data_IF_404094329178
#
_entry.id   IF_404094329178
#
_cell.length_a   1.000
_cell.length_b   1.000
_cell.length_c   1.000
_cell.angle_alpha   90.00
_cell.angle_beta   90.00
_cell.angle_gamma   90.00
#
_symmetry.space_group_name_H-M   'P 1'
#
loop_
_entity.id
_entity.type
_entity.pdbx_description
1 polymer ?
#
# COMPACT_ATOMS: atom_id res chain seq x y z
N UNK A 1 12.44 29.96 6.70
CA UNK A 1 11.72 28.68 5.60
C UNK A 1 10.70 29.96 5.20
N UNK A 2 11.11 30.14 3.07
CA UNK A 2 10.03 30.84 2.63
C UNK A 2 9.90 30.24 1.41
N UNK A 3 8.57 30.80 0.35
CA UNK A 3 8.44 30.28 -1.03
C UNK A 3 7.93 28.78 -0.80
N UNK A 4 8.65 27.72 -1.74
CA UNK A 4 8.28 26.42 -1.15
C UNK A 4 8.86 25.73 -0.01
N UNK A 5 9.26 26.40 0.90
CA UNK A 5 9.99 25.65 1.88
C UNK A 5 9.35 25.89 2.92
N UNK A 6 8.82 25.04 3.93
CA UNK A 6 8.20 25.45 5.22
C UNK A 6 8.87 24.88 6.66
N UNK A 7 8.52 24.99 7.55
CA UNK A 7 9.18 24.94 9.05
C UNK A 7 8.84 23.55 10.26
N UNK A 8 9.44 22.57 9.94
CA UNK A 8 8.90 21.82 10.38
C UNK A 8 10.21 21.40 12.04
N UNK A 9 9.63 20.73 13.05
CA UNK A 9 10.58 20.89 14.07
C UNK A 9 12.19 21.52 13.90
N UNK A 10 12.16 22.90 13.62
CA UNK A 10 13.50 23.91 13.72
C UNK A 10 14.13 23.27 12.14
N UNK A 11 13.80 23.00 11.67
CA UNK A 11 14.12 22.50 10.08
C UNK A 11 13.49 22.92 8.96
N UNK A 12 13.88 23.43 8.10
CA UNK A 12 13.24 23.64 6.70
C UNK A 12 12.92 22.93 5.36
N UNK A 13 12.26 22.31 5.25
CA UNK A 13 11.52 21.54 4.55
C UNK A 13 11.08 21.74 3.41
N UNK A 14 11.31 21.41 2.23
CA UNK A 14 10.51 21.31 0.84
C UNK A 14 9.18 20.74 0.57
N UNK A 15 7.92 21.43 0.10
CA UNK A 15 6.67 20.54 -0.20
C UNK A 15 6.76 19.66 -0.84
N UNK A 16 7.63 20.06 -1.73
CA UNK A 16 7.37 18.94 -3.04
C UNK A 16 8.42 17.68 -2.82
N UNK A 17 9.30 17.99 -2.36
CA UNK A 17 10.39 16.65 -2.43
C UNK A 17 10.50 15.87 -0.72
N UNK A 18 10.82 14.73 -0.90
CA UNK A 18 11.03 14.20 0.41
C UNK A 18 11.90 14.87 0.76
N UNK A 19 12.00 14.83 2.38
CA UNK A 19 10.85 14.20 3.19
C UNK A 19 9.59 15.18 3.23
N UNK A 20 9.98 16.48 2.67
CA UNK A 20 8.86 17.24 3.04
C UNK A 20 7.30 17.18 3.15
N UNK A 21 7.17 16.83 1.30
CA UNK A 21 6.19 16.43 0.71
C UNK A 21 5.56 15.00 1.49
N UNK A 22 5.86 14.58 3.08
CA UNK A 22 5.03 13.48 3.28
C UNK A 22 4.30 14.39 4.39
N UNK A 23 4.74 15.57 4.47
CA UNK A 23 3.91 16.69 5.69
C UNK A 23 2.69 17.88 5.24
N UNK A 24 3.84 18.19 3.89
CA UNK A 24 3.50 19.34 3.37
C UNK A 24 3.52 19.06 1.96
N UNK A 25 1.79 19.50 1.45
CA UNK A 25 1.93 19.78 -0.69
C UNK A 25 2.37 20.61 -1.01
N UNK A 26 1.92 22.00 -0.37
CA UNK A 26 1.43 23.63 -1.32
C UNK A 26 2.10 24.70 0.40
N UNK A 27 2.60 25.64 0.12
CA UNK A 27 3.07 26.41 0.94
C UNK A 27 2.24 28.34 0.41
N UNK A 28 2.29 28.51 1.05
CA UNK A 28 1.74 30.23 0.92
C UNK A 28 3.79 31.02 0.77
N UNK A 29 3.46 32.11 0.15
CA UNK A 29 4.60 33.09 0.32
C UNK A 29 5.56 33.32 1.48
N UNK A 30 4.88 33.02 2.84
CA UNK A 30 5.82 32.94 3.85
C UNK A 30 6.24 31.30 4.61
N UNK A 31 6.03 30.59 3.53
CA UNK A 31 6.54 29.43 4.22
C UNK A 31 5.54 28.36 5.32
N UNK A 32 4.51 28.57 5.02
CA UNK A 32 3.57 28.39 5.87
C UNK A 32 3.06 26.88 5.04
N UNK A 33 2.64 26.09 5.74
CA UNK A 33 2.04 24.71 5.21
C UNK A 33 0.53 25.29 4.72
N UNK A 34 -0.10 25.16 3.75
CA UNK A 34 -1.39 25.70 3.08
C UNK A 34 -2.37 24.18 2.82
N UNK A 35 -1.29 23.17 2.22
CA UNK A 35 -1.89 21.58 2.26
C UNK A 35 -0.93 20.67 2.44
N UNK A 36 -1.74 19.85 3.63
CA UNK A 36 -1.45 18.98 4.31
C UNK A 36 -1.70 17.40 3.50
N UNK A 37 -0.11 16.75 3.64
CA UNK A 37 -0.51 15.30 3.00
C UNK A 37 -1.48 14.20 3.55
N UNK A 38 -1.45 14.43 4.88
CA UNK A 38 -2.62 13.68 5.65
C UNK A 38 -4.14 14.25 5.27
N UNK A 39 -3.91 15.03 4.40
CA UNK A 39 -5.60 15.39 4.09
C UNK A 39 -6.20 16.35 5.45
N UNK A 40 -5.68 16.46 6.12
CA UNK A 40 -5.99 17.71 6.96
C UNK A 40 -5.88 19.25 6.77
N UNK A 41 -6.77 19.85 7.50
CA UNK A 41 -6.58 21.51 7.21
C UNK A 41 -5.36 22.13 7.89
N UNK A 42 -4.84 22.46 7.42
CA UNK A 42 -3.20 23.16 8.52
C UNK A 42 -3.92 24.27 8.50
N UNK A 43 -3.20 24.67 9.99
CA UNK A 43 -3.55 25.46 11.48
C UNK A 43 -3.32 27.11 10.30
N UNK A 44 -4.22 27.82 10.19
CA UNK A 44 -4.17 29.11 9.43
C UNK A 44 -3.20 30.15 10.27
N UNK A 45 -2.38 29.85 11.46
CA UNK A 45 -1.67 30.74 12.41
C UNK A 45 -0.21 30.58 12.39
N UNK A 46 0.06 28.88 12.05
CA UNK A 46 1.38 28.48 12.02
C UNK A 46 1.57 27.61 10.87
N UNK A 47 0.71 27.12 10.26
CA UNK A 47 0.95 26.43 8.58
C UNK A 47 0.85 25.26 9.22
N UNK A 48 0.83 24.51 10.68
CA UNK A 48 1.22 23.40 10.79
C UNK A 48 -0.32 22.30 10.72
N UNK A 49 0.48 21.14 10.15
CA UNK A 49 -0.42 20.23 9.74
C UNK A 49 -0.83 19.62 11.28
N UNK A 50 -2.53 19.09 11.97
CA UNK A 50 -2.70 18.42 12.58
C UNK A 50 -2.58 16.94 12.26
N UNK A 51 -2.23 16.08 13.45
CA UNK A 51 -1.68 14.61 13.26
C UNK A 51 -3.33 14.39 12.76
N UNK A 52 -2.99 12.66 12.35
CA UNK A 52 -4.21 12.00 12.30
C UNK A 52 -4.13 11.02 13.38
N UNK A 53 -5.39 10.52 13.84
CA UNK A 53 -5.16 8.91 14.80
C UNK A 53 -4.04 8.13 14.59
N UNK A 54 -3.63 7.47 15.78
CA UNK A 54 -2.73 6.44 16.00
C UNK A 54 -3.15 5.54 14.36
N UNK A 55 -1.55 5.22 14.01
CA UNK A 55 -1.11 4.78 12.65
C UNK A 55 -2.53 4.74 11.28
N UNK A 56 -2.86 6.04 11.71
CA UNK A 56 -3.59 6.65 10.35
C UNK A 56 -3.08 7.71 9.60
N UNK A 57 -2.76 7.37 8.18
CA UNK A 57 -1.87 8.44 7.41
C UNK A 57 -2.72 9.26 6.99
N UNK A 58 -4.02 8.98 6.42
CA UNK A 58 -4.97 9.91 6.61
C UNK A 58 -6.34 10.25 6.94
N UNK A 59 -6.46 11.43 7.42
CA UNK A 59 -8.25 11.56 7.77
C UNK A 59 -8.91 12.66 7.77
N UNK A 60 -10.18 12.59 8.22
CA UNK A 60 -10.86 13.84 8.20
C UNK A 60 -11.81 14.35 9.10
N UNK A 61 -12.00 15.18 9.18
CA UNK A 61 -12.68 15.74 10.46
C UNK A 61 -11.56 16.73 11.29
N UNK A 62 -12.39 17.71 12.27
CA UNK A 62 -11.41 18.65 13.15
C UNK A 62 -11.03 18.20 14.46
N UNK A 63 -12.58 17.81 15.09
CA UNK A 63 -11.97 17.46 16.54
C UNK A 63 -12.77 16.07 16.60
N UNK A 64 -13.77 15.59 16.29
CA UNK A 64 -13.47 13.85 15.72
C UNK A 64 -12.88 13.18 14.50
N UNK A 65 -12.14 12.67 14.43
CA UNK A 65 -10.99 12.55 13.46
C UNK A 65 -11.41 10.85 12.90
N UNK A 66 -11.77 10.50 12.14
CA UNK A 66 -11.67 9.67 11.00
C UNK A 66 -10.61 9.30 10.47
N UNK A 67 -10.06 8.02 10.59
CA UNK A 67 -9.16 7.64 9.41
C UNK A 67 -10.18 7.40 8.08
N UNK A 68 -9.58 7.44 7.11
CA UNK A 68 -9.69 7.36 5.90
C UNK A 68 -8.45 6.06 5.32
N UNK A 69 -7.25 6.52 5.55
CA UNK A 69 -6.16 5.75 5.14
C UNK A 69 -4.89 5.08 6.16
N UNK A 70 -4.80 4.23 6.28
CA UNK A 70 -3.96 3.60 7.76
C UNK A 70 -2.40 3.68 6.71
N UNK A 71 -1.69 3.62 7.78
CA UNK A 71 0.15 2.91 7.51
C UNK A 71 -0.06 1.95 6.53
N UNK A 72 0.93 1.12 5.91
CA UNK A 72 1.47 0.36 5.73
C UNK A 72 1.53 -0.69 6.76
N UNK A 73 0.98 -2.26 6.96
CA UNK A 73 0.74 -3.16 7.79
C UNK A 73 -0.37 -3.00 8.67
N UNK A 74 -1.52 -1.95 8.45
CA UNK A 74 -2.79 -1.95 9.33
C UNK A 74 -3.96 -1.96 8.07
N UNK A 75 -4.93 -2.35 8.16
CA UNK A 75 -5.98 -2.09 7.79
C UNK A 75 -6.83 -1.35 8.10
N UNK A 76 -7.65 -0.79 7.24
CA UNK A 76 -9.35 0.30 8.15
C UNK A 76 -10.48 -1.07 8.39
N UNK A 77 -11.11 -1.04 9.53
CA UNK A 77 -12.00 -1.69 10.08
C UNK A 77 -13.22 -0.81 9.88
N UNK A 78 -14.43 -1.84 10.43
CA UNK A 78 -15.77 -0.85 10.03
C UNK A 78 -16.13 0.11 10.98
N UNK A 79 -14.99 0.47 12.14
CA UNK A 79 -14.97 1.63 13.04
C UNK A 79 -14.23 2.68 12.43
N UNK A 80 -13.72 2.60 11.10
CA UNK A 80 -12.81 3.35 10.80
C UNK A 80 -11.58 3.80 11.34
N UNK A 81 -10.96 2.67 12.30
CA UNK A 81 -9.56 2.64 12.73
C UNK A 81 -8.82 1.99 12.30
N UNK A 82 -7.33 2.30 12.50
CA UNK A 82 -6.38 1.12 11.70
C UNK A 82 -5.97 0.02 12.70
N UNK A 83 -6.42 -1.00 12.50
CA UNK A 83 -6.10 -2.49 13.14
C UNK A 83 -4.74 -2.77 12.40
N UNK A 84 -3.93 -3.84 13.28
CA UNK A 84 -2.50 -4.27 12.36
C UNK A 84 -3.29 -5.36 11.25
N UNK A 85 -2.31 -5.46 10.63
CA UNK A 85 -2.72 -6.72 9.26
C UNK A 85 -3.11 -7.97 10.16
N UNK A 86 -2.20 -8.56 11.46
CA UNK A 86 -2.09 -9.54 12.25
C UNK A 86 -3.31 -9.55 13.12
N UNK A 87 -3.97 -8.85 13.29
CA UNK A 87 -5.30 -8.44 14.16
C UNK A 87 -6.36 -8.84 13.66
N UNK A 88 -7.21 -9.71 14.58
CA UNK A 88 -8.85 -9.54 13.79
C UNK A 88 -9.62 -8.63 14.05
N UNK A 89 -10.46 -7.81 14.01
CA UNK A 89 -11.68 -6.95 13.96
C UNK A 89 -12.88 -7.05 13.81
N UNK A 90 -13.86 -7.49 14.75
CA UNK A 90 -15.38 -7.94 14.08
C UNK A 90 -15.37 -8.92 13.27
N UNK A 91 -15.88 -8.80 11.59
CA UNK A 91 -15.72 -10.09 10.89
C UNK A 91 -14.67 -10.06 10.15
N UNK A 92 -13.72 -9.15 10.21
CA UNK A 92 -12.05 -9.16 9.55
C UNK A 92 -11.25 -10.18 10.43
N UNK A 93 -10.48 -10.72 9.64
CA UNK A 93 -9.65 -11.75 10.31
C UNK A 93 -8.48 -11.24 9.60
N UNK A 94 -7.43 -11.09 10.86
CA UNK A 94 -6.25 -10.83 10.51
C UNK A 94 -5.47 -12.11 9.67
N UNK A 95 -3.83 -11.71 9.69
CA UNK A 95 -3.23 -12.60 8.64
C UNK A 95 -2.03 -12.74 9.72
N UNK A 96 -1.19 -13.31 10.54
CA UNK A 96 -0.03 -13.21 10.82
C UNK A 96 1.17 -13.39 10.14
N UNK A 97 2.02 -12.56 10.43
CA UNK A 97 3.78 -12.63 9.22
C UNK A 97 3.30 -11.44 8.04
N UNK A 98 1.94 -10.90 8.33
CA UNK A 98 1.60 -9.79 7.52
C UNK A 98 1.93 -8.34 7.15
N UNK A 99 3.23 -8.04 6.14
CA UNK A 99 3.81 -6.68 6.26
C UNK A 99 2.76 -5.62 5.69
N UNK A 100 2.43 -5.99 4.61
CA UNK A 100 1.04 -5.01 4.26
C UNK A 100 0.06 -5.47 3.52
N UNK A 101 -1.29 -5.44 4.21
CA UNK A 101 -2.98 -5.86 3.92
C UNK A 101 -3.43 -4.94 3.41
N UNK A 102 -4.78 -5.72 2.96
CA UNK A 102 -5.71 -4.67 2.35
C UNK A 102 -7.24 -5.34 3.25
N UNK A 103 -8.40 -4.41 3.51
CA UNK A 103 -9.47 -4.87 3.93
C UNK A 103 -9.90 -5.84 2.80
N UNK A 104 -10.71 -6.67 2.88
CA UNK A 104 -11.74 -7.38 2.45
C UNK A 104 -12.96 -6.79 1.77
N UNK A 105 -12.98 -6.73 0.52
CA UNK A 105 -14.14 -5.93 -0.17
C UNK A 105 -15.38 -5.82 0.58
N UNK A 106 -16.22 -7.63 1.02
CA UNK A 106 -16.98 -7.42 1.31
C UNK A 106 -16.76 -7.24 3.30
N UNK A 107 -16.49 -6.30 3.73
CA UNK A 107 -16.04 -6.01 5.11
C UNK A 107 -16.29 -7.25 5.93
N UNK A 108 -15.90 -8.76 5.17
CA UNK A 108 -15.89 -10.23 5.84
C UNK A 108 -15.49 -11.02 5.11
N UNK A 109 -14.52 -11.51 6.27
CA UNK A 109 -12.97 -12.92 5.51
C UNK A 109 -11.71 -12.13 6.32
N UNK A 110 -10.62 -12.66 6.00
CA UNK A 110 -9.21 -12.85 6.03
C UNK A 110 -8.96 -11.55 5.22
N UNK A 111 -8.34 -10.66 5.71
CA UNK A 111 -7.60 -9.42 4.77
C UNK A 111 -6.38 -9.78 4.03
N UNK A 112 -6.45 -9.44 2.87
CA UNK A 112 -5.67 -10.07 1.73
C UNK A 112 -4.09 -9.24 1.95
N UNK A 113 -3.19 -10.23 2.13
CA UNK A 113 -1.69 -10.22 2.96
C UNK A 113 -1.17 -9.86 1.36
N UNK A 114 -0.29 -8.92 1.11
CA UNK A 114 0.35 -8.24 -0.45
C UNK A 114 1.90 -9.06 0.10
N UNK A 115 2.45 -8.62 1.07
CA UNK A 115 3.99 -9.40 1.72
C UNK A 115 3.78 -10.01 3.17
N UNK A 116 4.50 -11.01 2.99
CA UNK A 116 4.76 -11.50 4.56
C UNK A 116 6.25 -11.77 4.75
N UNK A 117 6.59 -11.85 5.85
CA UNK A 117 8.19 -11.89 6.55
C UNK A 117 8.51 -13.51 6.28
N UNK A 118 9.16 -13.61 5.65
CA UNK A 118 10.28 -14.99 5.07
C UNK A 118 10.46 -15.76 6.25
N UNK A 119 9.78 -16.25 7.55
CA UNK A 119 9.79 -16.97 8.33
C UNK A 119 8.41 -17.83 9.09
N UNK A 120 7.56 -17.71 8.07
CA UNK A 120 6.21 -17.87 8.24
C UNK A 120 5.49 -18.93 7.69
N UNK A 121 5.33 -20.06 7.87
CA UNK A 121 5.10 -21.31 7.17
C UNK A 121 3.99 -21.13 6.99
N UNK A 122 3.44 -21.92 5.36
CA UNK A 122 2.06 -22.18 5.25
C UNK A 122 1.23 -22.68 6.17
N UNK A 123 0.12 -21.57 6.71
CA UNK A 123 -1.06 -22.45 6.83
C UNK A 123 -2.14 -21.72 5.68
N UNK A 124 -2.30 -21.94 4.76
CA UNK A 124 -3.46 -22.05 3.55
C UNK A 124 -4.80 -22.82 4.17
N UNK A 125 -5.44 -22.50 5.18
CA UNK A 125 -6.53 -22.70 4.73
C UNK A 125 -7.14 -21.50 4.41
N UNK A 126 -7.63 -21.37 3.19
CA UNK A 126 -8.66 -20.93 1.88
C UNK A 126 -8.71 -21.73 0.78
N UNK A 127 -9.91 -22.40 1.06
CA UNK A 127 -11.20 -22.95 0.52
C UNK A 127 -11.74 -21.83 -0.47
N UNK A 128 -10.89 -21.88 -2.13
CA UNK A 128 -11.59 -20.90 -3.12
C UNK A 128 -10.07 -20.47 -3.98
N UNK A 129 -9.93 -20.93 -4.76
CA UNK A 129 -9.58 -20.43 -6.40
C UNK A 129 -8.77 -19.46 -6.30
N UNK A 130 -7.81 -19.82 -6.55
CA UNK A 130 -6.54 -19.19 -7.69
C UNK A 130 -5.92 -17.76 -7.72
N UNK A 131 -4.77 -17.59 -8.22
CA UNK A 131 -3.82 -18.00 -8.88
C UNK A 131 -2.64 -18.65 -7.79
N UNK A 132 -1.77 -19.78 -8.80
CA UNK A 132 -0.66 -20.75 -8.01
C UNK A 132 0.49 -19.80 -8.32
N UNK A 133 1.09 -18.96 -7.51
CA UNK A 133 2.68 -18.28 -7.79
C UNK A 133 3.08 -18.58 -6.51
N UNK A 134 3.23 -20.17 -6.80
CA UNK A 134 4.17 -20.62 -6.14
C UNK A 134 6.32 -20.61 -6.65
N UNK A 135 6.70 -19.65 -6.45
CA UNK A 135 7.53 -19.57 -6.77
C UNK A 135 8.29 -20.83 -7.14
N UNK A 136 9.28 -21.55 -8.15
CA UNK A 136 9.95 -22.88 -8.04
C UNK A 136 9.88 -24.17 -8.76
N UNK A 137 9.77 -23.63 -10.43
CA UNK A 137 9.83 -25.37 -11.06
C UNK A 137 9.76 -24.61 -12.53
N UNK A 138 10.98 -24.26 -12.70
CA UNK A 138 11.56 -24.01 -14.67
C UNK A 138 11.78 -25.44 -14.72
N UNK A 139 10.17 -26.00 -15.48
CA UNK A 139 10.15 -27.27 -16.17
C UNK A 139 10.60 -26.55 -17.60
N UNK A 140 11.25 -27.56 -17.97
CA UNK A 140 12.57 -27.51 -18.89
C UNK A 140 11.51 -27.56 -20.53
N UNK A 141 11.78 -26.70 -21.44
CA UNK A 141 11.28 -26.48 -22.60
C UNK A 141 11.91 -27.95 -23.09
N UNK A 142 10.82 -29.34 -23.31
CA UNK A 142 11.38 -29.97 -24.47
C UNK A 142 11.06 -29.46 -26.00
N UNK A 143 12.03 -28.98 -26.63
CA UNK A 143 11.97 -28.97 -28.11
C UNK A 143 11.83 -30.34 -28.46
N UNK A 144 10.79 -30.85 -28.86
CA UNK A 144 10.56 -31.92 -29.85
C UNK A 144 11.12 -31.37 -31.48
N UNK A 145 12.39 -31.34 -31.72
CA UNK A 145 12.55 -31.41 -33.13
C UNK A 145 11.80 -32.44 -34.16
N UNK A 146 11.04 -31.75 -34.64
CA UNK A 146 9.85 -33.18 -35.89
C UNK A 146 11.32 -32.92 -37.20
N UNK A 147 11.95 -33.40 -37.25
CA UNK A 147 12.60 -33.67 -38.41
C UNK A 147 12.02 -34.37 -39.13
N UNK A 148 11.23 -33.74 -40.52
CA UNK A 148 10.33 -34.48 -41.77
C UNK A 148 11.63 -34.52 -42.20
N UNK A 149 12.34 -35.27 -43.18
CA UNK A 149 13.08 -36.27 -43.76
C UNK A 149 12.42 -36.61 -44.83
N UNK A 150 12.58 -35.89 -45.57
CA UNK A 150 12.42 -36.71 -47.04
C UNK A 150 11.10 -36.67 -47.70
N UNK A 151 11.15 -36.08 -49.06
CA UNK A 151 10.46 -36.27 -50.21
C UNK A 151 10.69 -34.89 -51.20
N UNK A 152 11.97 -35.75 -52.33
CA UNK A 152 12.31 -35.31 -53.31
C UNK A 152 11.89 -35.99 -54.53
N UNK A 153 10.89 -34.87 -55.07
CA UNK A 153 10.86 -35.48 -56.71
C UNK A 153 9.74 -34.24 -57.07
N UNK A 154 10.31 -33.32 -58.26
CA UNK A 154 10.39 -33.70 -59.70
C UNK A 154 9.50 -33.36 -60.92
N UNK A 155 9.60 -32.62 -61.28
CA UNK A 155 8.58 -32.27 -63.09
C UNK A 155 8.28 -31.15 -62.74
N UNK A 156 8.31 -30.14 -63.36
CA UNK A 156 8.98 -29.60 -64.83
C UNK A 156 7.53 -30.11 -65.77
N UNK A 157 7.10 -29.39 -65.87
CA UNK A 157 6.53 -28.77 -67.11
C UNK A 157 5.74 -27.49 -67.27
#
# INVERSE_FOLDING_TARGET
CAGKYFLESGGCYQAEKFPGNTLCTTTDSNGKCTGCANGQTADSGTGSCPACPTNCASCTGTSSKTCTKCFSGYYLDSANACKKCSETSGTITGVENCISCEKPSNGNGAVTCYVKTSGGGSSDNSTGGGPNLSSGAIAGISVAVIVVVGGLVGFLC
#
